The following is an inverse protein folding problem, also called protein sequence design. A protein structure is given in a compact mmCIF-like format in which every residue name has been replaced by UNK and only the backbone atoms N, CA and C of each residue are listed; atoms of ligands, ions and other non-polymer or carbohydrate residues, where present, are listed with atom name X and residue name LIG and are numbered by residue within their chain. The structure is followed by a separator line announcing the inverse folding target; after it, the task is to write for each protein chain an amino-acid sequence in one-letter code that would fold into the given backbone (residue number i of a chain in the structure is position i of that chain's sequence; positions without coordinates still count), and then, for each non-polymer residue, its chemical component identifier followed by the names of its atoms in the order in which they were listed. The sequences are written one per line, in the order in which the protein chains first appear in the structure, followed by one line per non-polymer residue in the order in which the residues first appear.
data_IF_355833891103
#
_entry.id   IF_355833891103
#
_cell.length_a   1.000
_cell.length_b   1.000
_cell.length_c   1.000
_cell.angle_alpha   90.00
_cell.angle_beta   90.00
_cell.angle_gamma   90.00
#
_symmetry.space_group_name_H-M   'P 1'
#
loop_
_entity.id
_entity.type
_entity.pdbx_description
1 polymer ?
#
# COMPACT_ATOMS: atom_id res chain seq x y z
N UNK A 1 11.12 -15.61 -26.02
CA UNK A 1 9.99 -15.52 -24.81
C UNK A 1 8.68 -15.79 -25.11
N UNK A 2 7.97 -16.84 -24.58
CA UNK A 2 6.50 -17.40 -25.24
C UNK A 2 5.65 -16.89 -24.31
N UNK A 3 4.98 -15.94 -24.82
CA UNK A 3 4.14 -15.35 -23.63
C UNK A 3 3.18 -15.78 -23.95
N UNK A 4 2.88 -17.20 -23.04
CA UNK A 4 1.64 -17.88 -22.33
C UNK A 4 0.14 -16.70 -22.36
N UNK A 5 -0.55 -16.03 -22.84
CA UNK A 5 -1.69 -15.67 -22.79
C UNK A 5 -2.23 -16.42 -21.85
N UNK A 6 -2.03 -15.89 -20.89
CA UNK A 6 -3.04 -15.98 -19.47
C UNK A 6 -4.33 -16.22 -19.84
N UNK A 7 -5.42 -16.68 -20.17
CA UNK A 7 -6.71 -17.31 -19.85
C UNK A 7 -7.29 -16.19 -18.77
N UNK A 8 -8.05 -15.38 -19.22
CA UNK A 8 -8.73 -14.75 -18.50
C UNK A 8 -9.38 -15.45 -17.21
N UNK A 9 -8.99 -15.40 -16.23
CA UNK A 9 -9.47 -15.93 -14.49
C UNK A 9 -9.95 -14.69 -13.99
N UNK A 10 -11.59 -15.17 -14.13
CA UNK A 10 -12.65 -14.48 -13.29
C UNK A 10 -11.80 -14.21 -11.80
N UNK A 11 -12.07 -13.55 -11.53
CA UNK A 11 -12.61 -12.93 -9.72
C UNK A 11 -13.31 -13.54 -9.38
N UNK A 12 -13.58 -14.59 -8.30
CA UNK A 12 -14.19 -15.21 -7.68
C UNK A 12 -15.40 -14.76 -6.98
N UNK A 13 -15.79 -13.11 -7.10
CA UNK A 13 -16.63 -12.54 -6.29
C UNK A 13 -17.33 -11.95 -7.38
N UNK A 14 -18.89 -12.02 -7.44
CA UNK A 14 -19.65 -11.52 -7.86
C UNK A 14 -20.05 -10.68 -7.27
N UNK A 15 -19.46 -8.64 -7.72
CA UNK A 15 -20.20 -7.60 -6.19
C UNK A 15 -21.90 -7.78 -6.50
N UNK A 16 -22.27 -7.74 -5.77
CA UNK A 16 -23.59 -7.48 -5.51
C UNK A 16 -23.81 -6.34 -4.32
N UNK A 17 -23.54 -5.51 -4.39
CA UNK A 17 -23.27 -4.43 -3.41
C UNK A 17 -24.14 -3.00 -2.73
N UNK A 18 -25.23 -3.09 -2.43
CA UNK A 18 -25.44 -1.42 -2.01
C UNK A 18 -24.39 -0.41 -1.14
N UNK A 19 -23.09 -0.58 -1.98
CA UNK A 19 -22.02 -0.19 -1.32
C UNK A 19 -20.76 -0.05 -1.45
N UNK A 20 -20.28 1.25 -1.24
CA UNK A 20 -18.36 1.53 -1.55
C UNK A 20 -17.42 -0.03 -1.61
N UNK A 21 -16.95 0.06 -2.38
CA UNK A 21 -15.88 -1.27 -2.71
C UNK A 21 -15.06 -0.77 -3.12
N UNK A 22 -13.39 -0.62 -2.15
CA UNK A 22 -11.91 -0.22 -2.90
C UNK A 22 -10.94 -1.50 -3.22
N UNK A 23 -10.20 -1.37 -3.83
CA UNK A 23 -9.59 -2.70 -4.06
C UNK A 23 -7.89 -1.43 -4.43
N UNK A 24 -7.10 -2.71 -3.70
CA UNK A 24 -5.59 -2.68 -3.69
C UNK A 24 -5.10 -3.84 -4.41
N UNK A 25 -4.69 -3.48 -5.39
CA UNK A 25 -3.94 -4.63 -6.40
C UNK A 25 -2.68 -4.20 -6.20
N UNK A 26 -1.70 -6.33 -5.72
CA UNK A 26 -0.64 -5.91 -5.85
C UNK A 26 0.04 -7.26 -6.48
N UNK A 27 1.59 -6.98 -7.56
CA UNK A 27 1.82 -8.00 -8.69
C UNK A 27 3.23 -8.11 -8.27
N UNK A 28 3.79 -9.57 -8.38
CA UNK A 28 4.88 -9.97 -8.12
C UNK A 28 5.26 -11.27 -8.64
N UNK A 29 6.44 -11.59 -8.47
CA UNK A 29 6.95 -13.01 -8.72
C UNK A 29 7.57 -13.32 -8.09
N UNK A 30 7.37 -14.80 -7.19
CA UNK A 30 7.13 -15.49 -6.23
C UNK A 30 8.70 -16.14 -6.73
N UNK A 31 9.77 -15.69 -6.58
CA UNK A 31 11.35 -17.05 -7.23
C UNK A 31 11.36 -17.69 -6.16
N UNK A 32 10.95 -18.40 -4.92
CA UNK A 32 10.93 -19.10 -4.79
C UNK A 32 10.01 -20.53 -5.04
N UNK A 33 8.20 -20.34 -5.26
CA UNK A 33 7.78 -21.21 -5.34
C UNK A 33 7.61 -20.62 -7.01
N UNK A 34 8.66 -19.77 -7.61
CA UNK A 34 9.05 -20.26 -9.51
C UNK A 34 7.38 -20.00 -9.82
N UNK A 35 6.42 -18.89 -9.47
CA UNK A 35 5.14 -18.52 -10.11
C UNK A 35 4.85 -16.89 -9.78
N UNK A 36 3.77 -16.67 -10.52
CA UNK A 36 3.33 -15.39 -10.70
C UNK A 36 2.25 -15.35 -9.45
N UNK A 37 1.98 -14.12 -8.52
CA UNK A 37 1.09 -13.95 -7.63
C UNK A 37 0.16 -12.35 -7.72
N UNK A 38 -0.96 -12.30 -7.45
CA UNK A 38 -1.80 -11.29 -7.69
C UNK A 38 -2.49 -11.37 -6.18
N UNK A 39 -1.90 -10.15 -5.37
CA UNK A 39 -2.56 -10.05 -4.01
C UNK A 39 -3.90 -8.99 -4.32
N UNK A 40 -5.24 -9.27 -3.93
CA UNK A 40 -6.57 -7.97 -4.26
C UNK A 40 -6.57 -8.10 -2.52
N UNK A 41 -6.24 -7.05 -1.92
CA UNK A 41 -7.37 -6.22 -1.01
C UNK A 41 -8.63 -5.54 -1.27
N UNK A 42 -9.00 -5.98 -1.04
CA UNK A 42 -10.79 -5.84 -0.86
C UNK A 42 -11.28 -4.65 0.42
N UNK A 43 -11.25 -3.13 0.67
CA UNK A 43 -12.05 -2.80 1.86
C UNK A 43 -13.72 -2.16 1.26
N UNK A 44 -14.33 -2.65 2.08
CA UNK A 44 -15.72 -2.52 1.96
C UNK A 44 -16.30 -2.08 2.72
N UNK A 45 -17.54 -1.10 2.58
CA UNK A 45 -18.20 0.10 3.58
C UNK A 45 -19.83 -0.51 3.02
N UNK A 46 -20.49 -0.44 3.99
CA UNK A 46 -22.34 0.06 3.94
C UNK A 46 -22.30 1.16 3.68
N UNK A 47 -23.05 1.55 2.55
CA UNK A 47 -23.79 2.98 2.19
C UNK A 47 -24.77 3.45 3.44
N UNK A 48 -25.08 2.48 4.28
CA UNK A 48 -25.92 2.71 5.27
C UNK A 48 -25.31 3.41 6.25
N UNK A 49 -23.84 2.88 6.53
CA UNK A 49 -23.74 3.48 7.82
C UNK A 49 -22.80 4.74 7.61
N UNK A 50 -23.92 5.57 8.40
CA UNK A 50 -23.30 7.69 8.28
C UNK A 50 -21.67 7.18 8.99
N UNK A 51 -21.49 6.19 10.22
CA UNK A 51 -20.64 6.39 10.91
C UNK A 51 -18.99 6.24 10.72
N UNK A 52 -19.15 5.80 9.24
CA UNK A 52 -18.03 4.76 8.46
C UNK A 52 -17.38 3.64 9.77
N UNK A 53 -18.03 3.44 10.52
CA UNK A 53 -18.13 2.42 11.89
C UNK A 53 -17.50 0.78 11.01
N UNK A 54 -17.79 0.50 10.11
CA UNK A 54 -18.42 -0.72 9.56
C UNK A 54 -17.17 -1.42 8.00
N UNK A 55 -16.54 -0.95 8.05
CA UNK A 55 -15.23 -1.19 7.48
C UNK A 55 -14.38 -2.30 7.62
N UNK A 56 -14.91 -3.04 5.96
CA UNK A 56 -13.73 -4.51 6.85
C UNK A 56 -13.56 -4.58 5.47
N UNK A 57 -11.94 -6.03 5.77
CA UNK A 57 -11.15 -6.11 5.01
C UNK A 57 -11.17 -7.54 4.18
N UNK A 58 -11.47 -7.96 3.15
CA UNK A 58 -11.27 -8.83 2.81
C UNK A 58 -9.68 -9.19 2.23
N UNK A 59 -8.81 -10.15 1.90
CA UNK A 59 -7.65 -10.19 1.09
C UNK A 59 -7.59 -11.57 0.03
N UNK A 60 -7.08 -11.52 -1.16
CA UNK A 60 -7.17 -12.61 -2.29
C UNK A 60 -5.76 -12.67 -2.47
N UNK A 61 -5.97 -13.96 -3.01
CA UNK A 61 -4.27 -14.25 -3.89
C UNK A 61 -4.26 -14.97 -4.86
N UNK A 62 -4.01 -14.26 -5.67
CA UNK A 62 -3.78 -15.37 -7.26
C UNK A 62 -2.73 -16.20 -7.47
N UNK A 63 -2.56 -17.04 -8.02
CA UNK A 63 -1.62 -18.29 -7.64
C UNK A 63 -1.77 -18.34 -9.60
N UNK A 64 -0.58 -17.82 -10.13
CA UNK A 64 -0.71 -18.37 -11.81
C UNK A 64 -0.10 -20.20 -12.01
N UNK A 65 0.27 -20.68 -11.10
CA UNK A 65 0.29 -22.07 -11.04
C UNK A 65 -0.69 -22.67 -11.26
N UNK A 66 -1.59 -22.52 -10.33
CA UNK A 66 -3.25 -22.98 -9.68
C UNK A 66 -4.44 -22.07 -10.84
N UNK A 67 -3.85 -21.66 -11.53
CA UNK A 67 -4.88 -20.79 -12.10
C UNK A 67 -6.06 -19.96 -11.76
N UNK A 68 -6.41 -19.75 -10.15
CA UNK A 68 -6.95 -19.56 -9.01
C UNK A 68 -7.18 -18.37 -8.26
N UNK A 69 -8.00 -17.80 -7.52
CA UNK A 69 -7.84 -17.23 -6.68
C UNK A 69 -8.07 -17.85 -5.47
N UNK A 70 -7.71 -17.48 -4.32
CA UNK A 70 -8.02 -17.86 -3.14
C UNK A 70 -8.17 -17.00 -2.26
N UNK A 71 -9.34 -17.14 -1.47
CA UNK A 71 -9.21 -16.26 -0.09
C UNK A 71 -8.22 -16.28 1.30
N UNK A 72 -7.97 -15.31 1.65
CA UNK A 72 -6.28 -15.46 2.70
C UNK A 72 -7.52 -15.86 4.19
N UNK A 73 -7.54 -16.66 5.14
CA UNK A 73 -8.26 -16.60 6.08
C UNK A 73 -7.93 -15.68 7.05
N UNK A 74 -6.71 -14.94 7.43
CA UNK A 74 -6.36 -14.16 8.12
C UNK A 74 -5.68 -12.92 7.94
N UNK A 75 -6.29 -11.70 7.58
CA UNK A 75 -5.65 -10.29 7.65
C UNK A 75 -5.15 -9.87 9.17
N UNK A 76 -3.87 -9.71 9.51
CA UNK A 76 -3.65 -9.66 11.11
C UNK A 76 -3.90 -8.49 11.28
N UNK A 77 -4.50 -7.26 10.51
CA UNK A 77 -4.10 -5.91 10.86
C UNK A 77 -5.77 -5.63 10.43
N UNK A 78 -6.29 -6.06 11.91
CA UNK A 78 -7.59 -5.59 11.75
C UNK A 78 -7.81 -4.51 12.00
N UNK A 79 -8.65 -3.64 11.09
CA UNK A 79 -8.70 -2.22 10.82
C UNK A 79 -9.51 -2.07 12.42
N UNK A 80 -8.97 -1.44 13.25
CA UNK A 80 -9.48 -0.66 14.68
C UNK A 80 -10.96 0.31 14.07
N UNK A 81 -11.84 0.65 14.76
CA UNK A 81 -12.79 1.47 14.17
C UNK A 81 -12.64 3.09 14.05
N UNK A 82 -11.48 3.10 13.75
CA UNK A 82 -10.26 4.38 13.35
C UNK A 82 -9.98 4.49 12.40
N UNK A 83 -10.86 4.34 10.94
CA UNK A 83 -10.47 4.48 9.84
C UNK A 83 -8.82 5.11 9.50
N UNK A 84 -8.79 4.19 8.09
CA UNK A 84 -7.27 4.02 7.90
C UNK A 84 -7.20 4.63 6.31
N UNK A 85 -5.81 5.99 6.03
CA UNK A 85 -5.33 6.02 4.93
C UNK A 85 -4.77 4.48 4.45
N UNK A 86 -5.09 3.97 3.63
CA UNK A 86 -4.08 3.23 2.74
C UNK A 86 -3.39 3.54 0.91
N UNK A 87 -2.62 3.95 0.94
CA UNK A 87 -1.98 4.51 -0.36
C UNK A 87 -2.70 3.12 -1.24
N UNK A 88 -3.26 3.87 -2.45
CA UNK A 88 -3.76 2.85 -3.83
C UNK A 88 -2.22 2.24 -3.84
N UNK A 89 -1.33 2.59 -4.24
CA UNK A 89 0.30 2.37 -4.36
C UNK A 89 0.08 0.86 -3.13
N UNK A 90 0.76 -0.24 -4.52
CA UNK A 90 1.60 -1.56 -3.60
C UNK A 90 2.78 -1.78 -4.81
N UNK A 91 3.39 -2.24 -4.27
CA UNK A 91 5.09 -2.41 -5.01
C UNK A 91 5.66 -3.05 -4.42
N UNK A 92 6.35 -4.05 -5.13
CA UNK A 92 7.38 -5.34 -5.18
C UNK A 92 8.95 -4.99 -4.34
N UNK A 93 8.81 -5.45 -3.29
CA UNK A 93 10.49 -5.32 -2.94
C UNK A 93 10.94 -6.20 -2.32
N UNK A 94 11.98 -7.17 -1.91
CA UNK A 94 12.64 -7.77 -2.03
C UNK A 94 11.68 -9.00 -1.30
N UNK A 95 11.11 -9.42 -2.67
CA UNK A 95 10.12 -10.70 -2.50
C UNK A 95 8.73 -10.40 -1.71
N UNK A 96 8.69 -9.31 -1.43
CA UNK A 96 7.44 -8.78 -0.40
C UNK A 96 6.86 -7.68 -1.43
N UNK A 97 5.67 -8.14 -1.57
CA UNK A 97 4.24 -6.85 -1.44
C UNK A 97 4.32 -5.68 -0.65
N UNK A 98 4.27 -4.78 -0.94
CA UNK A 98 4.24 -3.30 0.28
C UNK A 98 3.32 -2.59 -0.08
N UNK A 99 2.83 -1.96 1.37
CA UNK A 99 1.31 -0.51 0.71
C UNK A 99 1.91 -0.20 2.51
N UNK A 100 1.39 1.35 2.09
CA UNK A 100 1.67 2.28 3.50
C UNK A 100 0.67 2.05 4.21
N UNK A 101 0.00 1.89 5.22
CA UNK A 101 -1.29 2.51 6.29
C UNK A 101 -1.04 3.90 6.89
N UNK A 102 -1.76 4.85 8.14
CA UNK A 102 -2.00 5.29 8.56
C UNK A 102 -3.41 5.67 8.98
N UNK A 103 -3.01 5.65 10.65
CA UNK A 103 -4.71 5.72 10.93
C UNK A 103 -4.97 7.31 10.94
N UNK A 104 -6.18 7.61 10.79
CA UNK A 104 -7.13 8.66 10.86
C UNK A 104 -7.23 9.52 12.04
N UNK A 105 -6.33 9.32 12.95
CA UNK A 105 -6.29 10.18 14.18
C UNK A 105 -5.30 11.57 13.92
N UNK A 106 -5.67 12.46 14.56
CA UNK A 106 -4.16 13.53 14.16
C UNK A 106 -2.61 12.84 14.31
N UNK A 107 -2.57 12.47 15.37
CA UNK A 107 -1.25 11.56 15.62
C UNK A 107 -1.15 10.01 14.97
N UNK A 108 -1.93 9.57 14.04
CA UNK A 108 -2.01 8.15 13.65
C UNK A 108 -0.63 7.90 13.55
N UNK A 109 -0.76 6.45 14.27
CA UNK A 109 0.80 5.92 13.88
C UNK A 109 0.39 5.10 12.51
N UNK A 110 1.51 5.11 11.69
CA UNK A 110 2.04 5.04 10.60
C UNK A 110 2.92 3.83 10.36
N UNK A 111 2.79 2.91 9.34
CA UNK A 111 3.34 1.40 9.50
C UNK A 111 3.43 1.30 7.53
N UNK A 112 3.98 0.47 7.51
CA UNK A 112 4.19 -0.14 5.94
C UNK A 112 3.51 -1.75 6.53
N UNK A 113 3.01 -2.11 5.71
CA UNK A 113 2.33 -3.59 5.80
C UNK A 113 3.38 -4.21 4.51
N UNK A 114 3.75 -5.67 4.46
CA UNK A 114 4.50 -6.22 3.72
C UNK A 114 3.90 -7.57 3.73
N UNK A 115 3.43 -8.13 2.35
CA UNK A 115 3.01 -9.93 2.32
C UNK A 115 4.32 -10.30 1.53
N UNK A 116 4.89 -11.02 2.20
CA UNK A 116 6.04 -12.10 1.71
C UNK A 116 5.21 -13.38 0.76
N UNK A 117 5.75 -13.13 -1.17
CA UNK A 117 5.26 -13.61 -2.03
C UNK A 117 5.50 -15.48 -1.37
N UNK A 118 6.44 -15.59 -0.88
CA UNK A 118 6.56 -17.11 -1.31
C UNK A 118 6.49 -17.92 0.33
N UNK A 119 5.90 -16.87 1.67
CA UNK A 119 5.35 -18.02 2.57
C UNK A 119 4.04 -17.41 2.47
N UNK A 120 3.35 -16.60 1.74
CA UNK A 120 2.94 -16.24 1.89
C UNK A 120 1.52 -15.33 3.34
N UNK A 121 3.14 -14.90 4.28
CA UNK A 121 2.60 -14.17 5.49
C UNK A 121 2.65 -12.08 5.60
N UNK A 122 2.01 -12.07 6.45
CA UNK A 122 2.09 -10.62 6.61
C UNK A 122 2.98 -10.28 7.61
N UNK A 123 3.27 -8.89 7.55
CA UNK A 123 4.68 -8.36 8.54
C UNK A 123 4.23 -7.04 8.63
N UNK A 124 4.78 -6.23 9.62
CA UNK A 124 4.30 -4.76 9.95
C UNK A 124 5.84 -4.58 9.70
N UNK A 125 6.46 -3.58 9.05
CA UNK A 125 7.73 -2.71 8.90
C UNK A 125 7.80 -1.42 9.60
N UNK A 126 8.64 -0.67 9.75
CA UNK A 126 8.90 0.19 10.34
C UNK A 126 8.85 0.76 9.35
N UNK A 127 8.31 2.11 9.74
CA UNK A 127 8.82 3.48 8.78
C UNK A 127 9.46 4.41 9.55
N UNK A 128 10.28 5.40 8.86
CA UNK A 128 11.09 6.28 9.02
C UNK A 128 10.71 7.06 10.61
N UNK A 129 11.17 7.23 11.55
CA UNK A 129 10.55 8.13 12.30
C UNK A 129 11.29 9.64 12.34
N UNK A 130 10.18 9.90 11.71
CA UNK A 130 10.04 11.62 11.20
C UNK A 130 9.50 12.58 12.29
N UNK A 131 9.42 13.24 12.80
CA UNK A 131 8.56 14.58 13.53
C UNK A 131 8.03 14.49 12.19
N UNK A 132 6.69 14.12 12.38
CA UNK A 132 5.68 14.33 11.41
C UNK A 132 4.65 15.55 11.42
N UNK A 133 5.27 16.58 10.47
CA UNK A 133 4.86 17.71 10.66
C UNK A 133 2.81 18.28 10.40
N UNK A 134 2.55 18.96 11.15
CA UNK A 134 1.17 19.11 11.06
C UNK A 134 1.06 19.83 9.18
N UNK A 135 1.17 18.83 8.43
CA UNK A 135 1.16 19.78 6.84
C UNK A 135 1.39 18.44 5.97
N UNK A 136 1.92 17.16 6.11
CA UNK A 136 1.86 16.08 5.53
C UNK A 136 0.52 15.60 5.04
N UNK A 137 0.02 15.27 3.73
CA UNK A 137 -1.16 15.69 3.33
C UNK A 137 -1.47 13.92 2.38
N UNK A 138 -0.16 13.62 1.83
CA UNK A 138 -0.02 12.64 0.96
C UNK A 138 1.26 11.67 1.13
N UNK A 139 0.76 10.03 0.88
CA UNK A 139 2.41 9.48 1.07
C UNK A 139 2.41 8.60 -0.03
N UNK A 140 3.41 8.37 -1.35
CA UNK A 140 3.59 7.43 -1.98
C UNK A 140 4.72 6.47 -1.46
N UNK A 141 4.39 4.91 -2.13
CA UNK A 141 5.46 4.14 -1.84
C UNK A 141 5.85 3.86 -3.12
N UNK A 142 7.03 3.60 -3.32
CA UNK A 142 7.86 3.50 -4.16
C UNK A 142 9.14 2.61 -3.85
N UNK A 143 9.95 2.08 -4.85
CA UNK A 143 10.79 1.43 -5.24
C UNK A 143 11.84 1.58 -6.02
N UNK A 144 13.51 1.84 -5.44
CA UNK A 144 14.46 2.52 -6.07
C UNK A 144 15.16 1.79 -5.95
N UNK A 145 15.85 1.38 -7.52
CA UNK A 145 17.29 0.39 -7.23
C UNK A 145 17.05 -0.93 -6.14
N UNK A 146 15.79 -1.53 -6.27
CA UNK A 146 15.60 -2.40 -5.37
C UNK A 146 15.06 -2.60 -4.17
N UNK A 147 15.64 -1.03 -3.24
CA UNK A 147 15.06 -0.26 -1.99
C UNK A 147 13.76 0.02 -1.59
N UNK A 148 13.04 0.14 -0.75
CA UNK A 148 11.66 0.74 -0.45
C UNK A 148 12.02 2.36 -0.67
N UNK A 149 11.35 3.17 -1.11
CA UNK A 149 11.27 4.79 -0.94
C UNK A 149 9.95 5.38 -0.87
N UNK A 150 10.49 6.38 0.10
CA UNK A 150 8.99 6.69 0.71
C UNK A 150 8.85 8.30 0.52
N UNK A 151 8.53 9.05 -0.33
CA UNK A 151 7.59 10.15 -0.97
C UNK A 151 6.44 10.84 0.04
N UNK A 152 6.88 11.96 0.85
CA UNK A 152 6.09 12.58 1.98
C UNK A 152 5.46 13.91 1.04
N UNK A 153 4.98 14.35 1.24
CA UNK A 153 4.26 15.57 0.31
C UNK A 153 3.74 16.58 1.46
N UNK A 154 4.09 17.25 1.94
CA UNK A 154 3.83 18.98 2.67
C UNK A 154 3.80 20.46 1.91
N UNK A 155 2.70 20.89 2.17
CA UNK A 155 2.43 22.45 2.42
C UNK A 155 3.28 23.11 2.52
N UNK A 156 4.19 23.94 1.84
CA UNK A 156 4.70 24.78 2.54
C UNK A 156 4.48 26.72 2.45
N UNK A 157 3.29 26.57 2.35
CA UNK A 157 2.57 28.08 2.02
C UNK A 157 2.77 28.79 0.55
N UNK A 158 1.65 28.24 -0.23
CA UNK A 158 1.93 29.00 -1.53
C UNK A 158 2.54 27.73 -2.74
N UNK A 159 2.91 26.82 -2.34
CA UNK A 159 3.50 25.58 -2.62
C UNK A 159 3.22 24.40 -1.89
N UNK A 160 4.19 23.09 -2.71
CA UNK A 160 4.08 21.73 -2.25
C UNK A 160 5.22 21.39 -1.92
N UNK A 161 5.56 20.63 -1.37
CA UNK A 161 7.57 20.13 -0.89
C UNK A 161 6.72 18.62 -1.07
N UNK A 162 8.27 17.83 -0.98
CA UNK A 162 8.05 16.63 -1.07
C UNK A 162 9.74 16.04 -0.98
N UNK A 163 9.62 14.96 0.17
CA UNK A 163 10.61 14.42 0.87
C UNK A 163 10.20 13.54 0.33
N UNK A 164 11.56 12.70 -0.01
CA UNK A 164 12.24 11.77 -0.36
C UNK A 164 12.77 10.92 0.80
N UNK A 165 12.39 9.44 1.21
CA UNK A 165 13.20 8.80 1.92
C UNK A 165 13.47 7.50 1.19
N UNK A 166 14.42 6.55 1.65
CA UNK A 166 14.95 5.67 0.82
C UNK A 166 15.65 4.40 2.26
N UNK A 167 14.83 2.71 2.19
CA UNK A 167 15.57 2.46 3.38
C UNK A 167 16.60 1.70 2.65
N UNK A 168 18.10 2.17 3.05
CA UNK A 168 19.25 1.34 2.84
C UNK A 168 19.46 -0.21 2.65
N UNK A 169 19.29 -0.09 4.00
CA UNK A 169 19.20 -1.74 4.35
C UNK A 169 17.63 -2.20 4.91
N UNK A 170 16.83 -3.15 3.68
CA UNK A 170 16.01 -3.66 3.83
C UNK A 170 15.14 -4.01 5.19
N UNK A 171 13.83 -4.03 5.90
CA UNK A 171 13.69 -4.36 6.92
C UNK A 171 14.48 -3.83 7.91
N UNK A 172 15.23 -2.59 8.06
CA UNK A 172 15.72 -2.08 9.29
C UNK A 172 15.30 -0.88 9.43
N UNK A 173 14.86 -0.55 10.63
CA UNK A 173 14.37 0.83 10.62
C UNK A 173 15.11 2.38 10.95
N UNK A 174 16.31 1.84 11.43
CA UNK A 174 17.45 2.88 11.62
C UNK A 174 18.01 2.92 9.79
N UNK A 175 17.56 2.24 8.88
CA UNK A 175 18.44 2.36 7.46
C UNK A 175 17.63 3.42 6.72
N UNK A 176 16.77 3.85 6.97
CA UNK A 176 16.08 5.05 6.71
C UNK A 176 16.86 6.18 6.26
N UNK A 177 16.87 6.75 5.23
CA UNK A 177 17.88 7.92 4.83
C UNK A 177 17.23 8.78 4.18
N UNK A 178 17.45 10.02 4.70
CA UNK A 178 16.77 10.79 3.41
C UNK A 178 17.67 11.47 2.76
N UNK A 179 17.23 10.81 1.28
CA UNK A 179 17.71 11.32 -0.12
C UNK A 179 17.89 12.59 -0.78
N UNK A 180 16.36 13.20 -0.12
CA UNK A 180 16.49 14.49 -1.22
C UNK A 180 14.84 14.82 -0.29
N UNK A 181 14.96 16.89 -0.77
CA UNK A 181 13.78 17.46 -0.27
C UNK A 181 13.67 18.29 -1.80
N UNK A 182 11.98 18.06 -2.45
CA UNK A 182 11.84 18.74 -3.52
C UNK A 182 10.79 19.60 -3.36
N UNK A 183 10.58 21.22 -3.72
CA UNK A 183 10.10 21.85 -3.33
C UNK A 183 9.29 22.51 -4.52
N UNK A 184 7.81 22.67 -4.56
CA UNK A 184 7.57 23.51 -5.64
C UNK A 184 6.49 24.36 -5.50
N UNK A 185 7.04 25.60 -5.65
CA UNK A 185 6.22 26.96 -5.52
C UNK A 185 5.62 26.97 -6.41
N UNK A 186 3.96 27.23 -6.20
CA UNK A 186 3.13 27.51 -7.06
C UNK A 186 3.16 28.96 -7.60
N UNK A 187 3.53 29.20 -8.88
CA UNK A 187 3.67 30.99 -8.61
C UNK A 187 2.06 31.52 -9.37
N UNK A 188 1.98 33.03 -8.66
CA UNK A 188 0.74 33.48 -8.84
C UNK A 188 0.54 34.04 -10.46
N UNK A 189 -0.37 33.38 -10.69
CA UNK A 189 -0.55 33.65 -12.46
C UNK A 189 -1.13 35.03 -12.51
N UNK A 190 -0.48 35.50 -12.27
CA UNK A 190 -0.33 37.43 -12.45
C UNK A 190 -1.02 37.69 -13.96
N UNK A 191 -1.83 38.58 -13.95
CA UNK A 191 -2.30 39.21 -15.03
C UNK A 191 -3.43 39.98 -14.62
#
# INVERSE_FOLDING_TARGET
MDSKVLGITLFPIEYHTRGRAIFHLGFGYDHVNDEYKVLNRIRFSDLCDRDQSSWYDEVYIYSSKKNSWRRMKHFPFKLSNYHYYCALDCVLADGALHWFMRERRLNGVIYIISFDLSNEEFQKMPCPMIPWPLGYFQHNLKVLNGSLCLILYYDVGGGFGADIWVMEDYGVEKSWTKLTSVTMLVGHFGA
#
